data_IF_386424021799
#
_entry.id   IF_386424021799
#
_cell.length_a   1.000
_cell.length_b   1.000
_cell.length_c   1.000
_cell.angle_alpha   90.00
_cell.angle_beta   90.00
_cell.angle_gamma   90.00
#
_symmetry.space_group_name_H-M   'P 1'
#
loop_
_entity.id
_entity.type
_entity.pdbx_description
1 polymer ?
#
# COMPACT_ATOMS: atom_id res chain seq x y z
N UNK A 1 13.52 -23.09 -18.11
CA UNK A 1 13.01 -22.29 -16.69
C UNK A 1 13.56 -21.04 -16.78
N UNK A 2 13.20 -19.81 -16.79
CA UNK A 2 12.96 -18.26 -16.31
C UNK A 2 12.84 -18.37 -15.05
N UNK A 3 14.46 -17.73 -14.53
CA UNK A 3 14.37 -17.78 -12.92
C UNK A 3 13.57 -16.37 -12.73
N UNK A 4 12.45 -16.93 -11.46
CA UNK A 4 12.10 -15.41 -11.05
C UNK A 4 12.51 -14.50 -10.75
N UNK A 5 13.46 -14.22 -10.87
CA UNK A 5 14.50 -12.69 -10.57
C UNK A 5 14.03 -11.46 -11.54
N UNK A 6 13.85 -11.72 -12.22
CA UNK A 6 13.24 -10.72 -13.35
C UNK A 6 12.09 -9.33 -13.10
N UNK A 7 11.23 -9.68 -12.29
CA UNK A 7 10.56 -9.53 -12.14
C UNK A 7 10.31 -7.85 -10.68
N UNK A 8 9.53 -6.97 -10.56
CA UNK A 8 9.23 -6.01 -10.03
C UNK A 8 8.26 -6.96 -9.00
N UNK A 9 8.24 -7.03 -7.65
CA UNK A 9 7.32 -7.54 -7.32
C UNK A 9 6.85 -6.23 -6.00
N UNK A 10 5.32 -6.10 -5.70
CA UNK A 10 5.09 -5.42 -5.08
C UNK A 10 4.07 -6.15 -3.86
N UNK A 11 4.81 -5.92 -2.56
CA UNK A 11 3.69 -6.78 -1.28
C UNK A 11 3.15 -5.58 -0.10
N UNK A 12 2.54 -6.17 0.58
CA UNK A 12 2.07 -4.94 1.29
C UNK A 12 2.89 -5.84 2.86
N UNK A 13 3.42 -5.33 4.01
CA UNK A 13 4.18 -5.42 4.90
C UNK A 13 3.21 -6.42 5.95
N UNK A 14 1.53 -5.53 5.98
CA UNK A 14 0.44 -6.07 6.68
C UNK A 14 -0.90 -6.11 6.46
N UNK A 15 -0.92 -7.38 6.07
CA UNK A 15 -2.30 -8.01 5.30
C UNK A 15 -3.17 -7.68 5.86
N UNK A 16 -2.96 -7.29 7.19
CA UNK A 16 -4.51 -6.57 8.38
C UNK A 16 -4.17 -5.55 9.71
N UNK A 17 -4.69 -4.60 9.68
CA UNK A 17 -3.91 -3.50 10.42
C UNK A 17 -5.30 -3.10 11.36
N UNK A 18 -5.21 -3.53 12.88
CA UNK A 18 -6.44 -2.93 13.58
C UNK A 18 -5.94 -2.03 14.15
N UNK A 19 -6.60 -0.86 14.28
CA UNK A 19 -7.03 0.55 14.90
C UNK A 19 -7.99 1.05 15.60
N UNK A 20 -7.86 1.91 16.67
CA UNK A 20 -9.06 1.91 17.68
C UNK A 20 -10.23 3.11 16.51
N UNK A 21 -10.96 3.41 17.09
CA UNK A 21 -12.07 3.75 16.51
C UNK A 21 -11.28 5.55 15.96
N UNK A 22 -10.86 5.85 17.30
CA UNK A 22 -9.95 7.18 17.35
C UNK A 22 -8.54 7.49 16.75
N UNK A 23 -7.89 6.35 16.08
CA UNK A 23 -6.80 6.43 15.63
C UNK A 23 -6.69 7.45 14.79
N UNK A 24 -7.52 7.85 13.78
CA UNK A 24 -7.67 8.81 13.09
C UNK A 24 -6.89 8.38 11.83
N UNK A 25 -5.88 7.79 11.72
CA UNK A 25 -4.75 7.56 10.72
C UNK A 25 -4.50 5.98 10.50
N UNK A 26 -4.63 4.95 9.59
CA UNK A 26 -3.77 4.29 9.19
C UNK A 26 -2.60 4.49 8.15
N UNK A 27 -1.29 3.87 8.97
CA UNK A 27 -0.40 3.42 7.57
C UNK A 27 -0.13 2.61 7.13
N UNK A 28 0.18 2.57 5.68
CA UNK A 28 -0.24 1.00 5.44
C UNK A 28 1.48 1.33 4.39
N UNK A 29 2.36 0.04 4.77
CA UNK A 29 3.43 -0.44 4.29
C UNK A 29 3.26 -0.70 3.23
N UNK A 30 3.83 -0.97 1.71
CA UNK A 30 4.56 -1.32 0.70
C UNK A 30 5.59 -1.70 0.60
N UNK A 31 6.30 -2.69 0.57
CA UNK A 31 7.44 -3.78 -0.25
C UNK A 31 7.34 -3.31 -1.33
N UNK A 32 9.11 -3.37 -2.23
CA UNK A 32 9.08 -3.65 -3.44
C UNK A 32 10.30 -4.74 -3.37
N UNK A 33 10.37 -5.79 -3.98
CA UNK A 33 11.46 -6.72 -4.26
C UNK A 33 11.47 -6.75 -5.71
N UNK A 34 12.80 -7.48 -5.89
CA UNK A 34 13.14 -8.31 -7.34
C UNK A 34 13.63 -7.03 -8.07
N UNK A 35 13.52 -6.51 -9.19
CA UNK A 35 13.99 -5.92 -9.91
C UNK A 35 13.82 -4.01 -9.37
N UNK A 36 15.00 -3.62 -8.48
CA UNK A 36 15.19 -2.38 -7.74
C UNK A 36 15.60 -1.44 -8.83
N UNK A 37 16.23 -1.72 -10.13
CA UNK A 37 17.45 -0.54 -10.17
C UNK A 37 16.68 0.02 -11.60
N UNK A 38 15.61 -0.32 -11.40
CA UNK A 38 14.39 0.82 -12.44
C UNK A 38 13.48 1.80 -11.39
N UNK A 39 13.00 2.38 -11.97
CA UNK A 39 11.91 3.31 -11.29
C UNK A 39 10.70 2.48 -11.55
N UNK A 40 9.72 2.64 -10.54
CA UNK A 40 8.49 1.56 -10.68
C UNK A 40 7.50 2.28 -10.31
N UNK A 41 6.20 2.15 -10.20
CA UNK A 41 4.79 2.37 -9.86
C UNK A 41 3.63 2.17 -9.44
N UNK A 42 3.50 1.87 -8.43
CA UNK A 42 1.94 1.15 -7.94
C UNK A 42 0.91 2.11 -7.56
N UNK A 43 -0.60 1.39 -8.62
CA UNK A 43 -1.44 2.25 -8.02
C UNK A 43 -2.00 1.49 -6.88
N UNK A 44 -2.81 1.99 -5.84
CA UNK A 44 -3.39 1.98 -4.34
C UNK A 44 -4.71 2.62 -4.82
N UNK A 45 -5.56 1.88 -3.99
CA UNK A 45 -6.99 2.14 -3.74
C UNK A 45 -7.65 1.44 -2.85
N UNK A 46 -7.92 2.24 -1.84
CA UNK A 46 -9.00 1.63 -0.86
C UNK A 46 -10.68 0.94 -1.15
N UNK A 47 -10.62 -0.55 -1.33
CA UNK A 47 -11.90 -1.19 -1.55
C UNK A 47 -12.87 -0.97 -0.28
N UNK A 48 -14.39 -0.98 -0.24
CA UNK A 48 -15.36 -1.62 0.72
C UNK A 48 -15.11 -3.20 0.86
N UNK A 49 -15.17 -3.34 2.31
CA UNK A 49 -14.76 -5.01 2.32
C UNK A 49 -16.25 -5.18 3.44
N UNK A 50 -16.03 -5.12 4.80
CA UNK A 50 -16.95 -4.81 6.35
C UNK A 50 -17.15 -3.82 6.96
N UNK A 51 -16.39 -2.56 6.06
CA UNK A 51 -15.88 -1.17 6.56
C UNK A 51 -16.67 -0.48 5.56
N UNK A 52 -17.65 0.62 5.60
CA UNK A 52 -18.13 1.60 4.35
C UNK A 52 -17.26 2.76 3.88
N UNK A 53 -16.71 3.12 2.90
CA UNK A 53 -16.48 4.22 2.56
C UNK A 53 -17.20 5.46 2.64
N UNK A 54 -17.05 6.57 3.06
CA UNK A 54 -17.54 7.41 4.02
C UNK A 54 -18.25 7.60 5.30
N UNK A 55 -18.44 6.49 5.78
CA UNK A 55 -18.92 6.43 6.73
C UNK A 55 -17.57 5.79 8.01
N UNK A 56 -17.39 4.31 7.80
CA UNK A 56 -15.96 4.07 8.63
C UNK A 56 -14.52 4.32 8.24
N UNK A 57 -14.55 4.85 7.16
CA UNK A 57 -12.90 5.39 6.63
C UNK A 57 -13.39 6.35 5.37
N UNK A 58 -12.24 6.99 5.30
CA UNK A 58 -12.22 8.12 3.73
C UNK A 58 -11.88 7.31 2.46
N UNK A 59 -12.33 6.96 1.33
CA UNK A 59 -11.57 6.01 0.35
C UNK A 59 -10.28 7.15 0.24
N UNK A 60 -9.48 6.61 -0.08
CA UNK A 60 -7.92 6.85 -0.61
C UNK A 60 -7.66 6.08 -1.42
N UNK A 61 -6.99 7.22 -3.08
CA UNK A 61 -6.26 6.55 -4.21
C UNK A 61 -5.30 7.56 -4.42
N UNK A 62 -4.45 6.53 -5.11
CA UNK A 62 -3.07 7.41 -5.22
C UNK A 62 -2.03 6.24 -5.99
N UNK A 63 -0.99 6.84 -6.50
CA UNK A 63 0.33 6.16 -7.10
C UNK A 63 1.46 6.41 -6.51
N UNK A 64 2.09 5.28 -5.49
CA UNK A 64 3.22 5.36 -4.93
C UNK A 64 4.68 5.15 -6.12
N UNK A 65 4.90 5.99 -6.45
CA UNK A 65 6.39 5.77 -7.35
C UNK A 65 7.24 5.67 -6.24
N UNK A 66 8.28 4.56 -6.87
CA UNK A 66 9.05 3.91 -6.45
C UNK A 66 10.48 4.35 -7.26
N UNK A 67 11.61 4.97 -6.93
CA UNK A 67 12.98 5.46 -7.25
C UNK A 67 13.42 3.99 -7.71
N UNK A 68 14.27 4.44 -8.35
CA UNK A 68 15.52 2.83 -8.35
C UNK A 68 15.93 3.07 -7.00
N UNK A 69 16.36 1.34 -6.90
CA UNK A 69 17.05 1.11 -5.58
C UNK A 69 16.09 1.63 -4.31
N UNK A 70 14.75 1.84 -3.96
CA UNK A 70 13.41 2.34 -3.05
C UNK A 70 12.95 1.03 -3.04
N UNK A 71 12.99 0.28 -1.61
CA UNK A 71 12.02 -0.92 -1.60
C UNK A 71 11.26 -0.83 -0.72
N UNK A 72 11.09 0.59 -0.12
CA UNK A 72 9.83 0.89 0.86
C UNK A 72 9.08 2.20 1.00
N UNK A 73 7.87 2.13 0.80
CA UNK A 73 7.01 3.22 0.68
C UNK A 73 5.51 2.85 1.70
N UNK A 74 5.10 4.18 2.65
CA UNK A 74 4.19 3.89 3.22
C UNK A 74 3.42 5.04 2.20
N UNK A 75 1.82 4.79 2.43
CA UNK A 75 0.64 5.64 2.44
C UNK A 75 -0.17 5.82 3.92
N UNK A 76 -0.65 7.41 3.98
CA UNK A 76 -1.76 7.30 4.80
C UNK A 76 -3.65 6.81 4.61
N UNK A 77 -4.06 6.02 5.13
CA UNK A 77 -5.47 5.85 4.93
C UNK A 77 -6.44 6.43 6.04
N UNK A 78 -7.10 7.61 5.62
CA UNK A 78 -7.59 8.28 6.87
C UNK A 78 -9.18 6.94 7.38
N UNK A 79 -9.19 7.18 8.72
CA UNK A 79 -10.04 6.71 9.61
C UNK A 79 -10.73 7.35 9.42
N UNK A 80 -12.38 7.31 9.31
CA UNK A 80 -13.35 8.42 9.93
C UNK A 80 -14.42 7.50 10.84
N UNK A 81 -14.33 8.08 11.95
CA UNK A 81 -15.53 7.69 12.75
C UNK A 81 -16.49 8.37 13.53
#
# INVERSE_FOLDING_TARGET
MMSQEERCVFSFVMMSVACMENCGKVEVVVTRSGLLHFPASVSFRTKDGTATSGEDFKHVEGCLSFKADEVEKSFEANRTG
#
